data_IF_675016472399
#
_entry.id   IF_675016472399
#
_cell.length_a   1.000
_cell.length_b   1.000
_cell.length_c   1.000
_cell.angle_alpha   90.00
_cell.angle_beta   90.00
_cell.angle_gamma   90.00
#
_symmetry.space_group_name_H-M   'P 1'
#
loop_
_entity.id
_entity.type
_entity.pdbx_description
1 polymer ?
#
# COMPACT_ATOMS: atom_id res chain seq x y z
N UNK A 1 27.25 24.74 7.91
CA UNK A 1 26.12 24.06 8.82
C UNK A 1 25.67 22.87 7.69
N UNK A 2 26.02 21.81 8.02
CA UNK A 2 25.73 20.58 7.31
C UNK A 2 24.90 19.30 7.39
N UNK A 3 24.43 19.87 9.07
CA UNK A 3 23.85 19.09 9.73
C UNK A 3 22.30 18.75 9.86
N UNK A 4 21.86 19.69 8.93
CA UNK A 4 20.14 19.93 8.43
C UNK A 4 19.72 19.13 7.48
N UNK A 5 20.63 19.17 6.49
CA UNK A 5 20.42 18.46 5.71
C UNK A 5 19.87 16.86 5.55
N UNK A 6 20.81 16.10 6.48
CA UNK A 6 20.46 14.84 6.73
C UNK A 6 19.41 14.44 7.46
N UNK A 7 18.97 15.05 8.44
CA UNK A 7 17.68 15.02 9.16
C UNK A 7 16.53 15.27 8.26
N UNK A 8 16.51 16.12 7.44
CA UNK A 8 15.81 16.38 6.59
C UNK A 8 15.61 15.12 5.47
N UNK A 9 16.37 14.53 5.24
CA UNK A 9 16.48 13.35 4.39
C UNK A 9 16.39 11.78 5.22
N UNK A 10 15.87 11.97 6.41
CA UNK A 10 15.19 10.71 7.25
C UNK A 10 13.95 11.19 7.28
N UNK A 11 13.56 11.98 7.90
CA UNK A 11 12.04 12.63 8.04
C UNK A 11 11.58 12.46 6.41
N UNK A 12 12.01 12.74 5.30
CA UNK A 12 10.98 12.57 3.99
C UNK A 12 10.96 11.17 4.10
N UNK A 13 12.13 10.19 4.49
CA UNK A 13 12.18 8.85 4.19
C UNK A 13 11.39 7.89 5.02
N UNK A 14 10.60 8.33 6.46
CA UNK A 14 10.11 7.77 7.16
C UNK A 14 8.23 8.52 6.48
N UNK A 15 8.78 9.65 6.09
CA UNK A 15 7.11 10.58 5.62
C UNK A 15 6.96 9.88 4.67
N UNK A 16 7.99 9.61 3.49
CA UNK A 16 7.43 8.49 2.46
C UNK A 16 7.00 7.27 2.67
N UNK A 17 7.77 6.07 3.17
CA UNK A 17 7.43 5.10 3.97
C UNK A 17 6.45 5.15 4.48
N UNK A 18 5.04 6.38 4.96
CA UNK A 18 4.50 6.40 5.51
C UNK A 18 2.99 6.54 5.03
N UNK A 19 3.59 7.39 3.59
CA UNK A 19 2.75 7.45 2.69
C UNK A 19 2.37 6.32 1.93
N UNK A 20 3.87 5.62 1.65
CA UNK A 20 3.68 4.52 0.92
C UNK A 20 2.78 3.17 1.53
N UNK A 21 2.41 3.32 2.95
CA UNK A 21 1.70 2.50 3.66
C UNK A 21 0.41 3.17 3.89
N UNK A 22 -0.42 4.31 3.34
CA UNK A 22 -1.49 5.53 3.70
C UNK A 22 -1.76 5.36 2.20
N UNK A 23 -1.31 6.12 1.67
CA UNK A 23 -1.49 6.73 0.08
C UNK A 23 -1.71 6.14 -0.92
N UNK A 24 -1.44 4.24 -0.92
CA UNK A 24 -2.11 3.10 -1.75
C UNK A 24 -1.57 3.39 -3.10
N UNK A 25 -0.24 4.38 -3.76
CA UNK A 25 0.17 4.11 -5.05
C UNK A 25 1.04 2.97 -5.05
N UNK A 26 1.87 2.32 -4.15
CA UNK A 26 2.38 0.89 -3.95
C UNK A 26 1.35 -0.29 -3.82
N UNK A 27 -0.13 0.02 -3.73
CA UNK A 27 -1.11 -0.99 -3.07
C UNK A 27 -0.68 -2.63 -3.39
N UNK A 28 -0.54 -2.48 -4.90
CA UNK A 28 0.05 -3.59 -5.73
C UNK A 28 1.68 -4.54 -4.74
N UNK A 29 2.47 -3.86 -4.88
CA UNK A 29 3.55 -3.93 -4.33
C UNK A 29 3.23 -4.38 -2.71
N UNK A 30 2.99 -3.94 -1.94
CA UNK A 30 2.32 -4.32 -0.97
C UNK A 30 1.81 -5.38 -0.47
N UNK A 31 0.55 -5.29 -1.04
CA UNK A 31 0.09 -7.16 -1.90
C UNK A 31 0.85 -8.06 -1.74
N UNK A 32 1.67 -8.23 -2.48
CA UNK A 32 2.93 -9.18 -3.40
C UNK A 32 4.22 -9.21 -2.22
N UNK A 33 4.39 -8.43 -1.31
CA UNK A 33 5.21 -8.32 0.10
C UNK A 33 4.66 -8.96 0.89
N UNK A 34 3.31 -9.04 1.21
CA UNK A 34 2.46 -9.39 2.28
C UNK A 34 2.02 -11.37 2.12
N UNK A 35 1.88 -11.60 0.40
CA UNK A 35 1.68 -12.40 -0.20
C UNK A 35 2.79 -13.38 -0.25
N UNK A 36 4.20 -13.06 -0.47
CA UNK A 36 5.00 -13.91 -0.09
C UNK A 36 5.78 -14.13 1.59
N UNK A 37 5.30 -13.29 2.00
CA UNK A 37 5.63 -13.09 3.44
C UNK A 37 3.67 -14.81 3.99
N UNK A 38 3.02 -14.46 3.43
CA UNK A 38 1.76 -15.48 3.94
C UNK A 38 1.57 -16.33 3.36
N UNK A 39 2.02 -16.30 1.74
CA UNK A 39 1.55 -17.44 0.80
C UNK A 39 2.59 -17.47 0.15
N UNK A 40 3.81 -18.20 0.81
CA UNK A 40 5.32 -18.72 0.19
C UNK A 40 5.33 -19.71 -1.17
N UNK A 41 4.10 -19.38 -1.07
CA UNK A 41 3.97 -21.00 -2.57
C UNK A 41 2.91 -20.76 -3.61
N UNK A 42 1.75 -19.68 -3.13
CA UNK A 42 0.68 -19.36 -4.05
C UNK A 42 1.05 -18.13 -5.39
N UNK A 43 0.81 -18.54 -6.36
CA UNK A 43 1.36 -17.22 -7.48
C UNK A 43 0.07 -16.20 -7.24
N UNK A 44 0.96 -14.72 -7.12
CA UNK A 44 -0.47 -13.71 -6.75
C UNK A 44 -0.92 -13.89 -7.93
N UNK A 45 -1.96 -12.77 -6.93
CA UNK A 45 -3.24 -12.20 -8.09
C UNK A 45 -1.99 -11.37 -9.00
N UNK A 46 -2.55 -11.00 -10.61
CA UNK A 46 -2.21 -10.21 -11.90
C UNK A 46 -2.99 -8.72 -10.90
N UNK A 47 -1.89 -7.55 -11.15
CA UNK A 47 -2.33 -6.40 -11.09
C UNK A 47 -3.81 -5.78 -11.22
N UNK A 48 -4.13 -5.99 -12.59
CA UNK A 48 -5.81 -5.80 -12.66
C UNK A 48 -6.62 -6.47 -11.91
N UNK A 49 -6.11 -7.68 -11.51
CA UNK A 49 -7.07 -8.37 -10.80
C UNK A 49 -7.06 -8.35 -9.43
N UNK A 50 -6.15 -7.43 -9.17
CA UNK A 50 -6.15 -7.12 -7.32
C UNK A 50 -6.45 -5.64 -7.28
N UNK A 51 -7.01 -4.94 -8.54
CA UNK A 51 -7.22 -3.44 -8.74
C UNK A 51 -9.16 -4.05 -8.85
N UNK A 52 -9.46 -5.01 -9.85
CA UNK A 52 -10.73 -5.39 -9.46
C UNK A 52 -11.39 -5.85 -8.35
N UNK A 53 -10.56 -6.54 -7.53
CA UNK A 53 -11.00 -6.87 -6.39
C UNK A 53 -11.28 -5.83 -5.16
N UNK A 54 -10.45 -5.14 -5.09
CA UNK A 54 -10.05 -3.73 -4.46
C UNK A 54 -11.63 -3.10 -4.61
N UNK A 55 -11.58 -2.74 -6.02
CA UNK A 55 -12.97 -2.03 -5.92
C UNK A 55 -14.61 -3.04 -5.63
N UNK A 56 -14.17 -4.26 -6.14
CA UNK A 56 -15.61 -4.81 -5.94
C UNK A 56 -15.79 -5.22 -4.38
N UNK A 57 -14.16 -4.81 -3.50
CA UNK A 57 -14.91 -5.02 -1.62
C UNK A 57 -15.56 -3.37 -1.26
N UNK A 58 -14.92 -1.99 -2.22
CA UNK A 58 -14.77 -1.25 -1.63
C UNK A 58 -16.76 -0.88 -2.24
N UNK A 59 -16.82 -1.75 -3.67
CA UNK A 59 -18.44 -1.59 -3.87
C UNK A 59 -19.43 -2.31 -3.38
N UNK A 60 -19.14 -3.81 -3.05
CA UNK A 60 -19.67 -5.00 -1.94
C UNK A 60 -19.87 -4.20 -0.36
N UNK A 61 -18.96 -3.09 -0.16
CA UNK A 61 -19.38 -3.00 1.25
C UNK A 61 -19.22 -1.72 1.13
N UNK A 62 -20.50 -1.04 0.90
CA UNK A 62 -21.12 0.64 1.21
C UNK A 62 -20.98 0.66 2.25
N UNK A 63 -21.03 0.24 3.42
CA UNK A 63 -21.17 0.70 5.13
C UNK A 63 -20.76 2.04 5.56
N UNK A 64 -20.08 2.65 4.29
CA UNK A 64 -19.88 4.49 4.43
C UNK A 64 -21.35 4.94 3.86
N UNK A 65 -21.86 4.66 3.26
CA UNK A 65 -23.59 5.24 2.34
C UNK A 65 -24.60 4.50 2.82
N UNK A 66 -24.71 4.25 4.59
CA UNK A 66 -26.23 4.39 4.82
C UNK A 66 -26.02 5.29 6.19
N UNK A 67 -26.98 6.30 5.71
CA UNK A 67 -27.97 7.62 6.55
C UNK A 67 -27.13 8.44 7.34
#
# INVERSE_FOLDING_TARGET
MPQVLTRARDTAREVAWLFKGIMGENAYQAYLDHHERTHAGGLPMTEREFWRDKMDRQDANPEGRCC
#
